data_IF_985264870868
#
_entry.id   IF_985264870868
#
_cell.length_a   1.000
_cell.length_b   1.000
_cell.length_c   1.000
_cell.angle_alpha   90.00
_cell.angle_beta   90.00
_cell.angle_gamma   90.00
#
_symmetry.space_group_name_H-M   'P 1'
#
loop_
_entity.id
_entity.type
_entity.pdbx_description
1 polymer ?
#
# COMPACT_ATOMS: atom_id res chain seq x y z
N UNK A 1 -52.78 -14.28 -46.79
CA UNK A 1 -51.92 -12.98 -46.64
C UNK A 1 -51.62 -13.74 -45.16
N UNK A 2 -50.25 -13.94 -45.15
CA UNK A 2 -49.99 -14.93 -43.83
C UNK A 2 -48.21 -14.04 -44.29
N UNK A 3 -48.07 -13.22 -42.81
CA UNK A 3 -47.36 -12.74 -42.14
C UNK A 3 -46.30 -13.66 -41.08
N UNK A 4 -45.08 -14.17 -41.99
CA UNK A 4 -43.76 -15.06 -41.31
C UNK A 4 -43.07 -14.06 -40.61
N UNK A 5 -43.06 -14.27 -39.38
CA UNK A 5 -42.12 -13.45 -38.07
C UNK A 5 -40.85 -14.11 -38.56
N UNK A 6 -39.41 -13.59 -37.91
CA UNK A 6 -38.09 -13.85 -38.38
C UNK A 6 -37.09 -13.51 -36.84
N UNK A 7 -37.64 -14.39 -36.54
CA UNK A 7 -36.60 -14.16 -34.82
C UNK A 7 -35.76 -15.25 -34.38
N UNK A 8 -35.49 -15.72 -35.29
CA UNK A 8 -34.32 -17.30 -34.51
C UNK A 8 -33.12 -17.16 -35.43
N UNK A 9 -32.97 -15.88 -35.97
CA UNK A 9 -31.07 -16.42 -36.79
C UNK A 9 -30.21 -15.19 -35.48
N UNK A 10 -30.81 -14.63 -34.05
CA UNK A 10 -29.17 -13.59 -33.31
C UNK A 10 -28.99 -14.74 -32.20
N UNK A 11 -29.77 -15.84 -31.81
CA UNK A 11 -29.43 -16.47 -30.32
C UNK A 11 -28.30 -17.37 -30.88
N UNK A 12 -28.78 -18.11 -32.05
CA UNK A 12 -27.94 -19.22 -32.64
C UNK A 12 -25.99 -19.15 -32.76
N UNK A 13 -26.27 -17.77 -33.29
CA UNK A 13 -24.99 -16.52 -33.75
C UNK A 13 -23.76 -16.77 -32.19
N UNK A 14 -24.78 -16.27 -31.32
CA UNK A 14 -24.06 -15.98 -29.52
C UNK A 14 -23.87 -17.94 -29.36
N UNK A 15 -23.93 -18.72 -29.15
CA UNK A 15 -24.02 -19.53 -28.90
C UNK A 15 -22.73 -20.40 -29.09
N UNK A 16 -22.77 -20.22 -30.72
CA UNK A 16 -21.76 -21.00 -31.84
C UNK A 16 -20.50 -20.08 -31.54
N UNK A 17 -20.16 -18.92 -30.73
CA UNK A 17 -18.85 -18.05 -30.71
C UNK A 17 -18.26 -18.54 -28.99
N UNK A 18 -19.33 -19.12 -28.56
CA UNK A 18 -18.75 -19.59 -26.73
C UNK A 18 -18.29 -21.41 -27.28
N UNK A 19 -18.28 -21.90 -28.26
CA UNK A 19 -18.22 -23.36 -28.02
C UNK A 19 -16.55 -22.95 -28.69
N UNK A 20 -16.53 -22.13 -29.70
CA UNK A 20 -14.80 -21.82 -29.97
C UNK A 20 -13.63 -21.05 -29.17
N UNK A 21 -14.37 -20.28 -27.99
CA UNK A 21 -13.88 -19.79 -27.11
C UNK A 21 -13.06 -21.09 -25.90
N UNK A 22 -13.45 -21.75 -26.26
CA UNK A 22 -13.78 -22.95 -24.97
C UNK A 22 -12.87 -24.29 -25.51
N UNK A 23 -12.68 -24.10 -26.83
CA UNK A 23 -11.67 -25.22 -27.90
C UNK A 23 -9.57 -24.66 -27.35
N UNK A 24 -9.88 -23.78 -27.76
CA UNK A 24 -8.81 -22.88 -28.14
C UNK A 24 -7.88 -22.81 -26.65
N UNK A 25 -8.70 -23.04 -25.36
CA UNK A 25 -7.63 -23.39 -23.83
C UNK A 25 -7.34 -24.77 -23.61
N UNK A 26 -7.60 -25.29 -24.50
CA UNK A 26 -7.53 -26.87 -24.02
C UNK A 26 -6.32 -27.79 -25.26
N UNK A 27 -5.64 -26.50 -25.58
CA UNK A 27 -4.58 -26.84 -26.35
C UNK A 27 -3.63 -27.08 -26.38
N UNK A 28 -2.95 -26.05 -24.70
CA UNK A 28 -1.51 -25.69 -24.13
C UNK A 28 -1.38 -26.68 -22.54
N UNK A 29 -1.16 -27.71 -23.68
CA UNK A 29 -0.65 -28.71 -22.27
C UNK A 29 0.25 -29.74 -23.09
N UNK A 30 1.68 -29.63 -22.88
CA UNK A 30 2.07 -30.66 -22.71
C UNK A 30 3.42 -30.64 -23.05
N UNK A 31 4.86 -31.02 -22.70
CA UNK A 31 6.30 -31.15 -23.54
C UNK A 31 7.00 -30.62 -22.62
N UNK A 32 7.88 -30.20 -22.03
CA UNK A 32 8.88 -31.42 -21.29
C UNK A 32 9.84 -31.81 -22.03
N UNK A 33 11.22 -32.13 -20.78
CA UNK A 33 12.57 -31.34 -21.19
C UNK A 33 13.61 -31.09 -19.74
N UNK A 34 13.70 -32.12 -19.17
CA UNK A 34 14.71 -32.26 -18.04
C UNK A 34 16.10 -31.57 -17.91
N UNK A 35 16.82 -31.79 -16.74
CA UNK A 35 18.19 -31.36 -16.51
C UNK A 35 18.64 -31.12 -15.34
N UNK A 36 18.87 -32.54 -14.87
CA UNK A 36 18.92 -32.02 -13.45
C UNK A 36 19.96 -31.12 -12.67
N UNK A 37 20.12 -30.92 -11.61
CA UNK A 37 20.88 -29.72 -10.78
C UNK A 37 20.18 -29.70 -9.47
N UNK A 38 20.69 -30.10 -8.49
CA UNK A 38 20.86 -30.06 -7.09
C UNK A 38 19.97 -28.90 -5.98
N UNK A 39 19.46 -29.33 -5.42
CA UNK A 39 18.55 -29.36 -4.50
C UNK A 39 18.83 -28.14 -4.02
N UNK A 40 18.36 -26.91 -4.29
CA UNK A 40 18.91 -25.59 -3.07
C UNK A 40 17.64 -25.45 -2.19
N UNK A 41 17.91 -25.97 -0.70
CA UNK A 41 16.87 -25.90 0.29
C UNK A 41 16.08 -24.60 0.50
N UNK A 42 15.12 -25.03 0.76
CA UNK A 42 14.07 -23.88 1.36
C UNK A 42 14.27 -23.05 2.35
N UNK A 43 15.77 -22.95 2.98
CA UNK A 43 16.30 -22.31 3.79
C UNK A 43 17.49 -21.52 3.78
N UNK A 44 17.67 -21.72 2.22
CA UNK A 44 18.73 -20.52 1.44
C UNK A 44 18.05 -19.40 0.98
N UNK A 45 17.06 -19.75 1.15
CA UNK A 45 16.23 -18.13 0.57
C UNK A 45 15.60 -17.25 1.57
N UNK A 46 15.34 -17.84 2.99
CA UNK A 46 15.26 -17.15 3.92
C UNK A 46 16.37 -16.84 4.46
N UNK A 47 17.43 -17.15 4.69
CA UNK A 47 18.97 -16.89 4.99
C UNK A 47 19.03 -15.10 3.98
N UNK A 48 19.14 -15.25 3.40
CA UNK A 48 19.52 -13.86 2.39
C UNK A 48 18.78 -12.60 2.13
N UNK A 49 17.31 -13.05 2.72
CA UNK A 49 16.07 -11.78 2.67
C UNK A 49 17.01 -10.91 4.18
N UNK A 50 17.19 -12.25 4.88
CA UNK A 50 16.94 -11.42 6.52
C UNK A 50 18.39 -10.53 6.83
N UNK A 51 19.59 -10.49 6.21
CA UNK A 51 20.95 -10.28 6.57
C UNK A 51 20.89 -8.91 6.49
N UNK A 52 20.17 -8.18 5.64
CA UNK A 52 19.92 -6.79 5.37
C UNK A 52 18.62 -6.07 6.16
N UNK A 53 17.87 -6.98 7.33
CA UNK A 53 16.81 -6.40 7.36
C UNK A 53 16.84 -5.46 8.57
N UNK A 54 16.61 -4.09 8.61
CA UNK A 54 16.59 -3.25 10.35
C UNK A 54 15.40 -3.78 11.17
N UNK A 55 14.35 -3.55 10.72
CA UNK A 55 12.92 -4.36 11.45
C UNK A 55 12.19 -3.53 10.43
N UNK A 56 10.42 -3.33 10.69
CA UNK A 56 9.32 -3.32 10.26
C UNK A 56 9.00 -2.03 10.60
N UNK A 57 8.40 -1.32 9.50
CA UNK A 57 7.64 -0.10 10.19
C UNK A 57 6.43 -0.45 9.82
N UNK A 58 5.13 -0.36 10.94
CA UNK A 58 4.16 -0.73 11.01
C UNK A 58 3.64 1.03 10.43
N UNK A 59 2.71 0.74 9.68
CA UNK A 59 1.85 2.43 9.21
C UNK A 59 0.39 1.99 9.46
N UNK A 60 -0.34 2.99 10.27
CA UNK A 60 -1.43 3.02 10.40
C UNK A 60 -2.12 4.17 9.55
N UNK A 61 -2.72 3.01 8.46
CA UNK A 61 -3.82 4.40 7.43
C UNK A 61 -4.94 4.81 8.71
N UNK A 62 -5.34 5.69 9.35
CA UNK A 62 -6.11 6.29 10.26
C UNK A 62 -7.67 7.03 9.05
N UNK A 63 -7.19 7.90 8.18
CA UNK A 63 -8.62 8.59 7.38
C UNK A 63 -7.98 9.58 6.49
N UNK A 64 -8.50 9.90 5.47
CA UNK A 64 -8.65 10.73 4.76
C UNK A 64 -9.59 11.52 4.93
N UNK A 65 -8.95 12.91 4.59
CA UNK A 65 -9.71 14.03 4.91
C UNK A 65 -10.10 15.62 3.56
N UNK A 66 -11.06 15.28 3.03
CA UNK A 66 -11.66 16.47 1.87
C UNK A 66 -11.17 15.56 0.15
N UNK A 67 -10.81 14.37 0.93
CA UNK A 67 -10.42 14.01 -1.09
C UNK A 67 -10.81 14.63 -2.16
N UNK A 68 -10.23 13.84 -2.85
CA UNK A 68 -10.97 14.45 -4.52
C UNK A 68 -12.29 13.45 -4.55
N UNK A 69 -13.31 14.39 -5.41
CA UNK A 69 -14.62 13.85 -6.43
C UNK A 69 -14.05 13.25 -7.50
N UNK A 70 -14.30 11.84 -7.45
CA UNK A 70 -14.26 11.38 -9.12
C UNK A 70 -15.29 10.95 -9.52
N UNK A 71 -15.87 10.53 -8.33
CA UNK A 71 -17.40 10.18 -9.27
C UNK A 71 -18.70 10.97 -8.05
N UNK A 72 -19.78 11.53 -9.67
CA UNK A 72 -20.94 12.34 -8.97
C UNK A 72 -21.59 11.92 -7.84
N UNK A 73 -21.12 11.29 -6.65
CA UNK A 73 -21.98 10.77 -5.51
C UNK A 73 -21.03 10.73 -4.12
N UNK A 74 -19.83 11.02 -4.66
CA UNK A 74 -18.14 10.39 -4.02
C UNK A 74 -17.43 9.85 -4.43
N UNK A 75 -16.70 9.33 -3.85
CA UNK A 75 -15.21 8.23 -4.41
C UNK A 75 -15.14 7.26 -3.39
N UNK A 76 -14.72 5.90 -4.07
CA UNK A 76 -14.37 5.11 -3.52
C UNK A 76 -12.94 4.31 -3.03
N UNK A 77 -12.55 5.35 -1.96
CA UNK A 77 -11.04 5.64 -1.99
C UNK A 77 -10.53 4.57 -1.38
N UNK A 78 -9.47 3.83 -1.51
CA UNK A 78 -8.05 3.18 -1.19
C UNK A 78 -6.90 4.06 -1.24
N UNK A 79 -6.08 3.23 -0.28
CA UNK A 79 -4.82 3.58 0.00
C UNK A 79 -3.88 2.64 -0.32
N UNK A 80 -2.51 2.64 -1.12
CA UNK A 80 -1.37 2.01 -1.61
C UNK A 80 -0.48 2.62 -0.92
N UNK A 81 0.36 1.79 -0.17
CA UNK A 81 1.72 2.34 0.36
C UNK A 81 2.10 1.67 -0.13
N UNK A 82 3.58 2.08 -0.75
CA UNK A 82 4.96 1.79 -1.74
C UNK A 82 6.48 1.71 -0.91
N UNK A 83 7.19 1.16 -0.82
CA UNK A 83 8.14 1.62 -0.11
C UNK A 83 9.44 0.34 -0.91
N UNK A 84 10.73 0.54 -1.91
CA UNK A 84 11.13 0.13 -2.57
C UNK A 84 10.27 -1.26 -3.33
N UNK A 85 10.33 -2.28 -3.24
CA UNK A 85 9.39 -3.23 -3.79
C UNK A 85 8.21 -3.52 -3.32
N UNK A 86 8.08 -3.49 -2.48
CA UNK A 86 6.87 -3.88 -1.50
C UNK A 86 5.71 -2.42 -1.49
N UNK A 87 4.46 -3.68 -1.88
CA UNK A 87 3.26 -2.79 -2.03
C UNK A 87 1.97 -3.09 -1.32
N UNK A 88 1.30 -2.39 -0.16
CA UNK A 88 0.46 -2.95 0.60
C UNK A 88 -0.67 -1.80 -0.01
N UNK A 89 -1.70 -2.52 0.49
CA UNK A 89 -3.12 -1.47 0.63
C UNK A 89 -4.16 -1.69 1.32
N UNK A 90 -4.98 -0.78 1.56
CA UNK A 90 -6.25 -0.94 2.24
C UNK A 90 -7.37 -1.51 1.70
N UNK A 91 -8.11 -1.62 2.66
CA UNK A 91 -9.67 -1.73 2.38
C UNK A 91 -10.19 -0.24 1.45
N UNK A 92 -11.37 -0.73 0.65
CA UNK A 92 -11.91 0.39 -0.03
C UNK A 92 -12.96 0.64 0.87
N UNK A 93 -13.26 2.02 1.08
CA UNK A 93 -14.28 2.68 1.29
C UNK A 93 -15.25 3.29 0.35
N UNK A 94 -16.73 3.15 0.45
CA UNK A 94 -17.29 3.70 -0.37
C UNK A 94 -18.26 4.91 -0.59
N UNK A 95 -18.02 5.64 -1.41
CA UNK A 95 -19.14 6.53 -1.56
C UNK A 95 -18.36 7.78 0.10
N UNK A 96 -17.11 8.19 -0.55
CA UNK A 96 -16.76 9.06 0.83
C UNK A 96 -15.20 9.93 0.59
N UNK A 97 -15.51 11.09 0.45
CA UNK A 97 -14.46 11.91 0.60
C UNK A 97 -13.71 11.98 2.11
N UNK A 98 -14.26 11.84 2.69
CA UNK A 98 -13.74 11.33 4.33
C UNK A 98 -13.42 10.23 4.91
N UNK A 99 -13.01 9.36 4.56
CA UNK A 99 -12.61 7.98 4.65
C UNK A 99 -11.89 7.86 5.93
N UNK A 100 -12.43 6.40 6.73
CA UNK A 100 -11.64 6.38 8.03
C UNK A 100 -11.51 4.59 7.84
N UNK A 101 -10.03 4.48 7.41
CA UNK A 101 -9.61 2.94 7.21
C UNK A 101 -8.97 2.53 8.36
N UNK A 102 -8.85 2.91 9.47
CA UNK A 102 -8.14 2.59 10.64
C UNK A 102 -7.23 1.22 10.40
N UNK A 103 -6.66 1.00 9.55
CA UNK A 103 -5.82 -0.23 8.81
C UNK A 103 -4.58 0.03 9.18
N UNK A 104 -3.95 -1.53 9.93
CA UNK A 104 -2.66 -1.66 9.88
C UNK A 104 -1.55 -2.21 8.96
N UNK A 105 -0.87 -1.45 8.06
CA UNK A 105 0.16 -2.39 6.85
C UNK A 105 1.36 -1.67 7.48
N UNK A 106 2.08 -3.42 7.36
CA UNK A 106 3.49 -3.56 7.63
C UNK A 106 4.52 -3.63 6.58
N UNK A 107 4.95 -2.63 6.72
CA UNK A 107 6.73 -2.74 5.28
C UNK A 107 8.03 -3.17 6.16
N UNK A 108 8.95 -4.33 5.04
CA UNK A 108 10.18 -4.53 5.86
C UNK A 108 11.21 -3.23 5.68
N UNK A 109 11.79 -2.68 6.65
CA UNK A 109 12.55 -1.64 6.11
C UNK A 109 14.46 -2.56 6.02
N UNK A 110 14.70 -2.12 5.04
CA UNK A 110 16.16 -2.90 4.44
C UNK A 110 17.11 -1.48 3.97
N UNK A 111 16.63 -0.90 3.38
CA UNK A 111 17.41 0.19 3.29
C UNK A 111 16.28 1.59 3.63
N UNK A 112 16.80 1.93 4.46
CA UNK A 112 16.24 2.69 5.23
C UNK A 112 16.18 4.74 4.08
N UNK A 113 16.98 4.85 3.10
CA UNK A 113 17.16 5.68 2.48
C UNK A 113 15.60 6.01 1.79
N UNK A 114 15.33 5.00 1.18
CA UNK A 114 13.99 4.74 0.71
C UNK A 114 12.72 5.86 0.88
N UNK A 115 12.18 6.06 0.60
CA UNK A 115 10.80 7.21 1.40
C UNK A 115 9.60 5.93 0.75
N UNK A 116 8.79 6.31 2.14
CA UNK A 116 7.58 5.84 2.16
C UNK A 116 6.50 6.67 1.18
N UNK A 117 6.46 6.21 0.30
CA UNK A 117 4.98 6.55 -1.00
C UNK A 117 4.02 5.98 -0.49
N UNK A 118 2.84 7.60 -1.05
CA UNK A 118 1.43 6.92 -0.20
C UNK A 118 1.16 7.44 -1.68
N UNK A 119 -0.35 6.63 -2.05
CA UNK A 119 -0.69 6.64 -3.02
C UNK A 119 -2.40 6.55 -3.05
N UNK A 120 -3.54 7.57 -3.35
CA UNK A 120 -4.63 7.32 -3.27
C UNK A 120 -5.70 7.11 -4.54
N UNK A 121 -6.48 6.10 -4.26
CA UNK A 121 -7.38 5.73 -5.88
C UNK A 121 -8.60 5.73 -5.41
N UNK A 122 -9.37 5.68 -6.38
CA UNK A 122 -11.00 5.81 -6.85
C UNK A 122 -11.04 4.51 -7.18
N UNK A 123 -11.81 3.30 -6.15
CA UNK A 123 -12.24 2.04 -6.82
C UNK A 123 -13.44 2.31 -8.12
N UNK A 124 -12.74 1.64 -8.98
CA UNK A 124 -13.90 1.66 -9.92
C UNK A 124 -14.10 0.38 -10.09
N UNK A 125 -15.62 -0.36 -10.95
CA UNK A 125 -16.30 -1.53 -11.21
C UNK A 125 -15.86 -2.07 -12.43
N UNK A 126 -16.07 -1.11 -13.57
CA UNK A 126 -15.90 -1.22 -14.99
C UNK A 126 -14.86 -0.79 -15.90
N UNK A 127 -13.86 0.21 -14.94
CA UNK A 127 -13.09 1.32 -15.26
C UNK A 127 -11.58 0.96 -14.70
N UNK A 128 -10.49 1.97 -14.93
CA UNK A 128 -9.18 1.58 -14.35
C UNK A 128 -9.52 3.03 -13.46
N UNK A 129 -9.12 2.30 -12.47
CA UNK A 129 -8.98 3.03 -10.91
C UNK A 129 -8.29 4.38 -11.25
N UNK A 130 -8.95 5.62 -10.82
CA UNK A 130 -8.70 6.54 -10.68
C UNK A 130 -7.93 7.39 -9.51
N UNK A 131 -6.70 7.97 -10.30
CA UNK A 131 -5.85 8.66 -8.98
C UNK A 131 -6.44 10.09 -8.27
N UNK A 132 -6.30 10.06 -7.06
CA UNK A 132 -7.05 10.67 -5.60
C UNK A 132 -5.78 11.38 -5.16
N UNK A 133 -4.73 11.52 -5.75
CA UNK A 133 -3.15 12.54 -5.31
C UNK A 133 -2.26 11.40 -4.43
N UNK A 134 -0.99 11.85 -4.62
CA UNK A 134 0.23 11.19 -3.92
C UNK A 134 0.61 11.77 -2.84
N UNK A 135 1.38 11.40 -1.61
CA UNK A 135 2.73 12.19 -1.02
C UNK A 135 3.25 11.09 -0.99
N UNK A 136 4.57 11.50 -0.06
CA UNK A 136 5.67 10.33 -0.02
C UNK A 136 6.36 11.37 1.43
N UNK A 137 6.28 10.47 2.30
CA UNK A 137 7.59 10.46 3.70
C UNK A 137 8.90 10.60 3.74
N UNK A 138 9.78 11.54 4.16
CA UNK A 138 10.84 10.28 4.41
C UNK A 138 10.78 9.90 5.93
N UNK A 139 11.38 8.53 6.55
CA UNK A 139 11.43 7.69 7.73
C UNK A 139 12.62 8.16 8.28
N UNK A 140 13.76 8.97 7.63
CA UNK A 140 14.55 8.80 8.51
C UNK A 140 14.54 9.90 10.06
N UNK A 141 13.66 11.21 10.34
CA UNK A 141 13.71 10.92 11.21
C UNK A 141 13.11 10.75 12.60
N UNK A 142 12.29 9.63 11.67
CA UNK A 142 11.57 8.59 12.63
C UNK A 142 12.53 7.29 12.54
N UNK A 143 13.02 6.48 12.24
CA UNK A 143 14.16 5.64 12.15
C UNK A 143 15.73 6.41 13.62
N UNK A 144 15.60 7.50 13.42
CA UNK A 144 17.09 8.36 14.34
C UNK A 144 16.31 8.51 15.17
N UNK A 145 15.21 8.76 15.61
CA UNK A 145 14.47 8.48 17.14
C UNK A 145 14.42 7.47 17.62
N UNK A 146 14.24 6.23 16.48
CA UNK A 146 14.02 4.76 16.82
C UNK A 146 15.34 4.40 17.64
N UNK A 147 16.89 4.56 17.13
CA UNK A 147 18.06 4.51 17.10
C UNK A 147 17.94 4.94 18.65
N UNK A 148 17.79 6.37 19.00
CA UNK A 148 18.17 7.26 20.15
C UNK A 148 17.44 6.29 21.11
N UNK A 149 16.05 5.50 21.19
CA UNK A 149 15.45 5.07 22.04
C UNK A 149 15.98 4.06 22.69
N UNK A 150 16.85 4.32 23.72
CA UNK A 150 17.53 3.43 24.90
C UNK A 150 16.70 3.16 26.08
N UNK A 151 16.75 1.89 26.99
CA UNK A 151 15.51 1.94 28.08
C UNK A 151 15.36 2.78 29.12
N UNK A 152 15.67 3.85 29.23
CA UNK A 152 15.52 5.02 30.00
C UNK A 152 15.38 6.32 29.84
N UNK A 153 14.74 6.01 28.68
CA UNK A 153 14.03 7.45 28.11
C UNK A 153 12.43 7.58 28.63
N UNK A 154 12.11 8.70 29.39
CA UNK A 154 10.95 8.61 30.21
C UNK A 154 9.78 8.62 29.16
N UNK A 155 8.32 7.97 29.65
CA UNK A 155 6.97 8.23 28.92
C UNK A 155 6.91 9.39 28.59
N UNK A 156 6.57 9.52 27.25
CA UNK A 156 5.99 10.82 26.43
C UNK A 156 6.78 11.93 26.23
N UNK A 157 8.32 11.51 26.45
CA UNK A 157 9.42 12.04 25.83
C UNK A 157 9.65 12.55 24.36
N UNK A 158 9.45 13.91 24.08
CA UNK A 158 9.63 14.30 22.60
C UNK A 158 10.82 13.59 21.95
N UNK A 159 11.52 12.42 21.15
CA UNK A 159 12.51 12.95 20.55
C UNK A 159 12.89 13.96 19.63
N UNK A 160 11.91 14.03 18.58
CA UNK A 160 12.09 14.71 17.48
C UNK A 160 10.88 15.20 16.88
N UNK A 161 10.69 16.52 16.34
CA UNK A 161 9.45 17.12 15.82
C UNK A 161 9.97 17.14 14.17
N UNK A 162 9.27 17.26 13.18
CA UNK A 162 8.87 17.30 12.02
C UNK A 162 7.86 18.56 11.38
N UNK A 163 8.94 19.42 11.35
CA UNK A 163 8.04 20.41 10.87
C UNK A 163 7.21 21.01 8.94
N UNK A 164 6.32 21.18 9.04
CA UNK A 164 5.96 21.64 7.20
C UNK A 164 7.23 22.33 6.56
N UNK A 165 7.61 22.48 5.53
CA UNK A 165 8.32 22.70 4.88
C UNK A 165 8.26 22.76 3.23
N UNK A 166 8.83 23.19 2.23
CA UNK A 166 8.61 23.54 0.58
C UNK A 166 8.90 21.81 0.31
N UNK A 167 9.79 21.10 1.18
CA UNK A 167 10.37 20.06 0.68
C UNK A 167 10.09 18.69 1.06
N UNK A 168 9.04 19.00 1.89
CA UNK A 168 7.71 17.77 2.23
C UNK A 168 6.77 17.36 2.14
N UNK A 169 5.92 16.88 2.70
CA UNK A 169 4.44 16.73 2.63
C UNK A 169 3.66 17.04 3.57
N UNK A 170 4.40 17.22 5.03
CA UNK A 170 4.04 17.45 6.07
C UNK A 170 2.97 18.37 6.32
N UNK A 171 1.17 18.05 6.42
CA UNK A 171 0.69 19.50 6.70
C UNK A 171 0.88 20.50 7.98
N UNK A 172 1.08 19.63 9.10
CA UNK A 172 1.27 20.42 10.49
C UNK A 172 2.29 19.40 11.10
N UNK A 173 3.16 20.62 11.84
CA UNK A 173 4.01 20.22 12.97
C UNK A 173 3.86 18.46 13.34
N UNK A 174 4.74 17.61 12.89
CA UNK A 174 4.48 16.21 13.57
C UNK A 174 5.36 16.13 14.46
N UNK A 175 5.59 15.11 15.50
CA UNK A 175 5.85 14.96 16.73
C UNK A 175 6.37 13.29 17.05
N UNK A 176 7.54 12.90 16.96
CA UNK A 176 7.61 11.89 17.69
C UNK A 176 8.04 11.82 18.68
N UNK A 177 7.12 10.64 19.27
CA UNK A 177 7.51 10.47 20.98
C UNK A 177 7.81 8.90 21.16
N UNK A 178 7.98 9.04 22.81
CA UNK A 178 8.49 7.75 23.32
C UNK A 178 7.24 7.68 23.99
N UNK A 179 6.57 6.29 23.50
CA UNK A 179 5.20 6.16 24.09
C UNK A 179 4.82 4.29 24.03
N UNK A 180 4.78 4.05 25.77
CA UNK A 180 4.32 2.39 25.91
C UNK A 180 5.65 1.53 24.99
N UNK A 181 6.58 2.09 25.18
CA UNK A 181 7.96 1.26 25.35
C UNK A 181 8.30 1.32 23.33
N UNK A 182 7.35 2.37 22.75
CA UNK A 182 7.74 2.47 21.57
C UNK A 182 7.97 3.67 20.60
N UNK A 183 8.56 3.87 19.80
CA UNK A 183 8.49 4.98 19.03
C UNK A 183 7.10 5.33 18.51
N UNK A 184 7.04 6.70 18.44
CA UNK A 184 5.43 6.57 17.47
C UNK A 184 5.50 8.07 17.24
N UNK A 185 5.33 8.31 15.88
CA UNK A 185 4.77 9.69 14.97
C UNK A 185 3.50 9.40 14.59
N UNK A 186 2.98 11.00 14.77
CA UNK A 186 1.08 11.04 14.30
C UNK A 186 1.81 12.24 13.08
N UNK A 187 0.92 11.83 11.52
CA UNK A 187 1.76 13.04 11.07
C UNK A 187 0.30 12.88 10.00
N UNK A 188 0.28 14.25 9.22
CA UNK A 188 -0.57 14.61 8.47
C UNK A 188 0.28 14.86 6.71
N UNK A 189 -0.59 13.89 5.94
CA UNK A 189 0.44 14.72 5.31
C UNK A 189 -0.65 15.30 3.91
N UNK A 190 -0.33 16.12 3.14
CA UNK A 190 -1.31 17.10 2.33
C UNK A 190 -0.73 16.23 0.63
N UNK A 191 -1.64 15.45 -0.20
CA UNK A 191 -1.72 15.13 -1.37
C UNK A 191 -1.28 16.16 -2.48
N UNK A 192 -0.37 15.53 -3.11
CA UNK A 192 -0.10 16.30 -4.18
C UNK A 192 -0.37 15.53 -5.63
N UNK A 193 -0.48 16.34 -6.52
CA UNK A 193 -1.28 16.00 -8.03
C UNK A 193 -2.82 15.95 -8.01
N UNK A 194 -3.08 16.77 -7.38
CA UNK A 194 -4.87 16.83 -6.67
C UNK A 194 -5.15 18.36 -6.04
N UNK A 195 -6.23 18.12 -6.42
CA UNK A 195 -6.93 19.93 -6.24
C UNK A 195 -7.35 19.57 -4.59
N UNK A 196 -7.11 18.85 -3.60
CA UNK A 196 -7.31 18.42 -2.46
C UNK A 196 -7.15 17.23 -1.76
N UNK A 197 -7.17 16.91 -0.57
CA UNK A 197 -7.32 16.17 -0.30
C UNK A 197 -5.71 15.84 1.25
N UNK A 198 -5.99 15.69 2.43
CA UNK A 198 -5.07 15.31 3.06
C UNK A 198 -5.29 13.82 3.93
N UNK A 199 -3.80 13.15 3.93
CA UNK A 199 -4.20 11.68 4.83
C UNK A 199 -3.44 11.88 6.10
N UNK A 200 -4.19 10.85 7.37
CA UNK A 200 -3.69 11.16 8.64
C UNK A 200 -3.39 9.83 8.64
N UNK A 201 -1.92 9.04 9.66
CA UNK A 201 -1.06 8.45 9.34
C UNK A 201 -0.51 8.14 10.64
N UNK A 202 -0.39 7.11 11.39
CA UNK A 202 0.42 6.91 12.64
C UNK A 202 1.59 5.66 12.48
N UNK A 203 2.88 6.13 12.41
CA UNK A 203 3.93 5.26 12.55
C UNK A 203 4.54 4.59 13.71
N UNK A 204 4.63 3.22 13.87
CA UNK A 204 5.42 2.47 14.94
C UNK A 204 6.49 1.67 13.95
N UNK A 205 7.75 1.36 15.33
CA UNK A 205 8.98 0.88 14.95
C UNK A 205 8.36 -0.79 15.26
N UNK A 206 8.83 -1.87 14.75
CA UNK A 206 8.77 -3.24 15.31
C UNK A 206 9.89 -3.92 15.32
N UNK A 207 10.58 -4.12 16.10
CA UNK A 207 12.16 -4.64 16.33
C UNK A 207 12.17 -6.11 15.97
N UNK A 208 12.54 -6.63 14.74
CA UNK A 208 12.62 -8.34 15.06
C UNK A 208 13.59 -8.65 15.40
N UNK A 209 13.26 -9.89 16.16
CA UNK A 209 14.28 -10.67 16.52
C UNK A 209 15.38 -11.15 15.44
N UNK A 210 16.59 -10.87 15.65
CA UNK A 210 17.38 -11.68 14.47
C UNK A 210 17.61 -11.17 13.21
N UNK A 211 16.90 -9.56 13.20
CA UNK A 211 17.41 -8.85 11.85
C UNK A 211 18.62 -7.18 12.81
N UNK A 212 18.62 -6.76 12.24
CA UNK A 212 20.43 -6.20 12.02
C UNK A 212 19.70 -5.03 13.33
N UNK A 213 18.54 -4.62 13.65
CA UNK A 213 17.78 -4.20 14.32
C UNK A 213 18.83 -2.27 14.59
N UNK A 214 18.17 -1.60 15.56
CA UNK A 214 19.30 -0.40 15.60
C UNK A 214 19.99 -0.89 17.39
N UNK A 215 21.24 -1.35 16.98
CA UNK A 215 21.89 -1.06 18.11
C UNK A 215 21.72 -0.05 19.31
#
# INVERSE_FOLDING_TARGET
MDIIDNTTTTEKKKEKRKKEKKEKKKKKGGGGGGGGGEGVGEEEWESRGMDHLLGLLKVRVIRGTNLAFRDARGSDPYVVLRMGRQRLKTSVKKKTVNPEWNEDLTLSVSDPVLPLKIEIYDKDTFSRDDKMGKTELDIQPFLDAVKLAWDGIPEGALLKSVEPSRDNCVATESYILYKGRKVVQDVILRLKHVESGEIELQLHWVTVPGGLGFN
#
